data_IF_439623822925
#
_entry.id   IF_439623822925
#
_cell.length_a   1.000
_cell.length_b   1.000
_cell.length_c   1.000
_cell.angle_alpha   90.00
_cell.angle_beta   90.00
_cell.angle_gamma   90.00
#
_symmetry.space_group_name_H-M   'P 1'
#
loop_
_entity.id
_entity.type
_entity.pdbx_description
1 polymer ?
#
# COMPACT_ATOMS: atom_id res chain seq x y z
N UNK A 1 -9.26 4.21 14.16
CA UNK A 1 -9.41 3.53 13.16
C UNK A 1 -7.54 2.83 13.00
N UNK A 2 -7.59 1.74 12.27
CA UNK A 2 -6.28 0.97 12.29
C UNK A 2 -5.95 1.11 10.75
N UNK A 3 -4.43 1.77 10.31
CA UNK A 3 -4.07 1.73 9.01
C UNK A 3 -2.73 0.43 9.21
N UNK A 4 -2.91 -0.67 8.60
CA UNK A 4 -1.37 -0.99 7.82
C UNK A 4 -0.94 -0.53 6.34
N UNK A 5 0.32 -0.35 6.97
CA UNK A 5 1.32 0.63 6.07
C UNK A 5 2.12 -0.80 4.99
N UNK A 6 2.07 -1.10 4.28
CA UNK A 6 3.09 -1.89 3.47
C UNK A 6 4.36 -0.51 2.99
N UNK A 7 5.48 -1.31 3.51
CA UNK A 7 6.31 -0.18 3.49
C UNK A 7 8.09 -0.38 2.58
N UNK A 8 7.74 0.07 1.27
CA UNK A 8 8.42 -0.73 0.02
C UNK A 8 10.03 -0.15 -0.20
N UNK A 9 10.30 0.69 0.83
CA UNK A 9 11.52 1.50 0.24
C UNK A 9 12.62 0.51 1.03
N UNK A 10 13.63 0.74 0.17
CA UNK A 10 15.20 -0.20 -0.08
C UNK A 10 15.95 0.57 1.01
N UNK A 11 15.79 1.86 1.37
CA UNK A 11 16.45 2.49 2.46
C UNK A 11 16.06 2.84 4.02
N UNK A 12 14.60 2.45 4.46
CA UNK A 12 14.31 1.73 5.42
C UNK A 12 13.97 3.47 6.16
N UNK A 13 13.95 3.82 7.23
CA UNK A 13 14.53 4.71 7.63
C UNK A 13 15.30 6.20 7.05
N UNK A 14 15.69 6.18 6.28
CA UNK A 14 16.39 7.31 5.73
C UNK A 14 15.89 7.34 4.43
N UNK A 15 15.33 7.21 3.96
CA UNK A 15 14.17 6.87 2.96
C UNK A 15 13.56 8.50 2.72
N UNK A 16 13.21 9.22 1.90
CA UNK A 16 12.31 9.85 1.13
C UNK A 16 11.01 9.92 1.63
N UNK A 17 10.80 8.24 0.95
CA UNK A 17 9.26 8.25 1.01
C UNK A 17 8.80 7.85 2.84
N UNK A 18 9.75 7.68 3.07
CA UNK A 18 9.31 7.63 4.50
C UNK A 18 9.46 8.42 5.57
N UNK A 19 10.17 9.75 5.12
CA UNK A 19 10.20 11.24 5.56
C UNK A 19 8.44 11.66 5.45
N UNK A 20 8.03 11.46 4.18
CA UNK A 20 6.76 11.34 3.84
C UNK A 20 5.42 10.88 4.53
N UNK A 21 5.69 9.33 4.46
CA UNK A 21 4.89 8.74 5.67
C UNK A 21 5.05 9.30 6.78
N UNK A 22 5.91 9.69 7.25
CA UNK A 22 5.80 9.95 8.79
C UNK A 22 5.06 11.14 9.26
N UNK A 23 5.11 12.26 8.12
CA UNK A 23 3.80 13.40 8.27
C UNK A 23 2.74 12.53 8.46
N UNK A 24 2.60 11.72 7.61
CA UNK A 24 1.16 11.46 7.06
C UNK A 24 0.56 10.39 8.49
N UNK A 25 1.48 9.45 9.21
CA UNK A 25 1.40 8.89 10.00
C UNK A 25 1.36 9.50 11.35
N UNK A 26 2.03 10.93 11.35
CA UNK A 26 1.47 11.72 12.75
C UNK A 26 0.38 12.13 13.15
N UNK A 27 0.00 12.55 11.71
CA UNK A 27 -0.83 13.34 11.44
C UNK A 27 -2.39 12.52 11.88
N UNK A 28 -2.20 11.09 11.20
CA UNK A 28 -3.17 10.10 11.21
C UNK A 28 -3.07 9.73 13.50
N UNK A 29 -2.57 9.87 13.83
CA UNK A 29 -2.32 9.24 15.14
C UNK A 29 -2.28 10.55 15.77
N UNK A 30 -2.29 11.40 15.82
CA UNK A 30 -2.95 12.85 16.45
C UNK A 30 -4.67 13.15 16.08
N UNK A 31 -5.09 12.36 15.13
CA UNK A 31 -6.37 12.10 15.19
C UNK A 31 -6.83 11.12 15.96
N UNK A 32 -6.31 10.20 16.64
CA UNK A 32 -6.96 9.19 17.52
C UNK A 32 -6.60 7.89 16.91
N UNK A 33 -5.96 7.77 16.28
CA UNK A 33 -5.80 6.09 15.00
C UNK A 33 -4.56 5.34 15.07
N UNK A 34 -4.83 4.69 15.34
CA UNK A 34 -3.57 3.57 15.54
C UNK A 34 -3.10 2.77 13.99
N UNK A 35 -1.32 2.46 13.99
CA UNK A 35 -1.13 1.88 12.83
C UNK A 35 -0.40 0.73 13.28
N UNK A 36 -0.16 0.21 12.14
CA UNK A 36 1.31 -0.65 11.92
C UNK A 36 2.20 -0.42 10.72
N UNK A 37 3.17 -0.60 10.73
CA UNK A 37 3.93 -0.86 8.85
C UNK A 37 4.85 -2.15 9.01
N UNK A 38 4.84 -2.63 8.20
CA UNK A 38 5.60 -4.12 7.50
C UNK A 38 6.56 -2.99 6.32
N UNK A 39 8.01 -3.31 7.21
CA UNK A 39 9.07 -2.96 6.41
C UNK A 39 9.17 -4.28 5.05
N UNK A 40 8.96 -3.94 4.17
CA UNK A 40 8.92 -4.68 2.48
C UNK A 40 9.86 -5.92 2.85
N UNK A 41 11.57 -4.71 2.81
CA UNK A 41 12.88 -5.20 2.75
C UNK A 41 13.17 -6.13 3.96
N UNK A 42 12.66 -6.27 5.11
CA UNK A 42 13.15 -6.47 6.15
C UNK A 42 12.20 -8.09 6.47
N UNK A 43 11.13 -8.38 5.58
CA UNK A 43 9.75 -9.20 5.76
C UNK A 43 10.62 -10.59 4.78
N UNK A 44 10.32 -11.73 4.98
CA UNK A 44 11.04 -12.65 3.80
C UNK A 44 9.32 -12.79 3.13
N UNK A 45 9.66 -11.75 1.90
CA UNK A 45 8.44 -12.46 0.98
C UNK A 45 8.49 -12.98 -0.05
N UNK A 46 8.06 -13.87 -0.70
CA UNK A 46 8.45 -15.24 -1.86
C UNK A 46 7.44 -14.42 -2.79
N UNK A 47 7.61 -14.21 -4.01
CA UNK A 47 6.95 -14.19 -5.16
C UNK A 47 5.78 -15.10 -5.34
N UNK A 48 4.48 -15.00 -6.04
CA UNK A 48 3.51 -15.62 -6.22
C UNK A 48 3.74 -16.10 -7.32
N UNK A 49 3.63 -17.51 -7.37
CA UNK A 49 3.96 -18.91 -8.21
C UNK A 49 3.06 -18.70 -9.01
N UNK A 50 1.47 -18.30 -8.63
CA UNK A 50 0.11 -18.71 -9.86
C UNK A 50 -0.19 -19.71 -9.53
N UNK A 51 0.13 -20.90 -8.40
CA UNK A 51 -0.54 -22.35 -8.18
C UNK A 51 -1.76 -22.28 -8.02
N UNK A 52 -2.23 -21.13 -7.78
CA UNK A 52 -4.07 -20.99 -6.93
C UNK A 52 -4.52 -22.13 -6.06
N UNK A 53 -3.54 -22.53 -5.50
CA UNK A 53 -3.81 -23.56 -3.81
C UNK A 53 -4.80 -22.66 -2.82
N UNK A 54 -4.70 -21.35 -2.92
CA UNK A 54 -5.44 -19.82 -2.27
C UNK A 54 -6.56 -20.33 -2.70
N UNK A 55 -6.95 -20.87 -3.80
CA UNK A 55 -8.14 -20.43 -4.51
C UNK A 55 -9.61 -21.54 -4.29
N UNK A 56 -9.14 -22.40 -3.22
CA UNK A 56 -10.20 -23.77 -3.18
C UNK A 56 -10.86 -23.12 -2.26
N UNK A 57 -9.95 -22.73 -0.91
CA UNK A 57 -10.86 -22.07 0.07
C UNK A 57 -11.12 -20.84 0.75
N UNK A 58 -12.53 -20.24 0.85
CA UNK A 58 -12.42 -19.05 0.91
C UNK A 58 -13.09 -18.45 2.21
N UNK A 59 -12.85 -19.31 3.63
CA UNK A 59 -12.98 -19.04 4.87
C UNK A 59 -11.22 -17.46 5.10
N UNK A 60 -10.20 -18.11 3.66
CA UNK A 60 -9.58 -16.87 4.62
C UNK A 60 -8.40 -16.82 3.42
N UNK A 61 -6.76 -15.99 4.05
CA UNK A 61 -6.12 -15.96 2.45
C UNK A 61 -5.55 -17.58 2.12
N UNK A 62 -5.04 -18.21 2.99
CA UNK A 62 -4.80 -20.22 2.57
C UNK A 62 -3.94 -19.93 1.21
N UNK A 63 -2.61 -19.18 1.32
CA UNK A 63 -1.48 -19.31 0.62
C UNK A 63 -0.70 -20.31 0.80
N UNK A 64 -0.07 -21.22 0.25
CA UNK A 64 0.24 -22.78 0.38
C UNK A 64 1.92 -22.10 0.68
N UNK A 65 2.39 -20.79 0.49
CA UNK A 65 3.60 -20.59 0.79
C UNK A 65 3.79 -19.57 2.38
N UNK A 66 4.71 -20.34 2.67
CA UNK A 66 4.66 -20.32 4.62
C UNK A 66 6.03 -19.20 4.38
N UNK A 67 5.63 -17.63 4.63
CA UNK A 67 6.30 -16.68 5.03
C UNK A 67 5.51 -15.88 5.39
N UNK A 68 6.55 -14.72 6.31
CA UNK A 68 5.99 -13.22 6.61
C UNK A 68 4.78 -12.75 5.86
N UNK A 69 4.03 -13.07 4.91
CA UNK A 69 2.61 -12.48 4.45
C UNK A 69 1.78 -13.20 5.05
N UNK A 70 2.03 -14.12 6.02
CA UNK A 70 0.44 -14.70 6.53
C UNK A 70 0.41 -13.73 7.63
N UNK A 71 1.25 -13.36 8.50
CA UNK A 71 0.74 -12.18 9.10
C UNK A 71 0.27 -10.67 8.79
N UNK A 72 0.66 -10.72 7.52
CA UNK A 72 0.53 -9.73 6.43
C UNK A 72 -1.32 -9.75 5.69
N UNK A 73 -1.40 -11.07 5.51
CA UNK A 73 -2.60 -10.99 5.50
C UNK A 73 -3.53 -10.78 6.39
N UNK A 74 -3.48 -11.18 7.49
CA UNK A 74 -4.54 -11.02 8.93
C UNK A 74 -4.13 -9.48 9.05
N UNK A 75 -2.99 -8.83 9.38
CA UNK A 75 -3.50 -7.27 9.60
C UNK A 75 -4.43 -6.41 8.58
N UNK A 76 -3.91 -6.67 7.13
CA UNK A 76 -4.26 -6.42 6.11
C UNK A 76 -5.95 -6.61 5.97
N UNK A 77 -6.39 -7.73 6.63
CA UNK A 77 -7.94 -7.86 6.73
C UNK A 77 -8.49 -7.09 8.15
N UNK A 78 -7.74 -7.31 9.20
CA UNK A 78 -8.18 -6.51 10.44
C UNK A 78 -8.13 -4.73 10.50
N UNK A 79 -7.08 -4.45 9.11
CA UNK A 79 -7.48 -2.70 9.23
C UNK A 79 -8.41 -2.12 8.74
N UNK A 80 -8.84 -0.57 8.86
CA UNK A 80 -9.43 0.45 7.79
C UNK A 80 -9.05 0.45 6.43
N UNK A 81 -7.62 0.79 7.02
CA UNK A 81 -6.94 1.38 5.58
C UNK A 81 -5.39 0.60 5.59
N UNK A 82 -5.35 0.24 4.18
CA UNK A 82 -4.13 0.02 3.93
C UNK A 82 -3.61 0.90 3.36
N UNK A 83 -2.50 1.02 3.57
CA UNK A 83 -1.56 2.43 2.94
C UNK A 83 -0.22 2.10 2.57
N UNK A 84 0.15 2.20 1.26
CA UNK A 84 1.10 1.57 0.04
C UNK A 84 2.03 2.66 0.36
N UNK A 85 3.03 2.26 0.53
CA UNK A 85 4.35 3.55 0.79
C UNK A 85 5.98 2.89 0.22
N UNK A 86 6.13 3.23 -1.41
CA UNK A 86 6.93 3.13 -2.17
C UNK A 86 7.09 4.57 -3.59
N UNK A 87 8.88 3.77 -3.08
CA UNK A 87 9.78 5.23 -4.42
C UNK A 87 8.77 4.06 -5.11
N UNK A 88 9.23 4.83 -6.72
CA UNK A 88 8.71 4.41 -7.98
C UNK A 88 10.25 3.80 -8.63
N UNK A 89 10.29 2.88 -8.81
CA UNK A 89 11.27 2.35 -10.02
C UNK A 89 10.47 1.44 -11.46
N UNK A 90 10.82 1.83 -12.24
CA UNK A 90 10.53 1.86 -13.69
C UNK A 90 9.18 2.31 -14.08
N UNK A 91 8.34 3.56 -13.62
CA UNK A 91 7.19 3.67 -13.25
C UNK A 91 6.04 2.86 -12.67
N UNK A 92 6.65 2.20 -11.49
CA UNK A 92 6.34 1.04 -10.67
C UNK A 92 6.43 1.52 -9.36
N UNK A 93 6.05 0.39 -8.42
CA UNK A 93 6.21 0.23 -7.19
C UNK A 93 7.35 -0.60 -7.19
N UNK A 94 8.92 -1.09 -6.00
CA UNK A 94 9.93 -1.92 -5.66
C UNK A 94 9.17 -3.18 -5.83
N UNK A 95 10.42 -4.14 -6.07
CA UNK A 95 9.81 -5.41 -6.49
C UNK A 95 9.48 -6.06 -5.04
N UNK A 96 9.72 -5.58 -3.80
CA UNK A 96 9.07 -6.15 -2.33
C UNK A 96 7.90 -6.30 -2.22
N UNK A 97 7.49 -4.75 -2.87
CA UNK A 97 5.99 -4.07 -2.96
C UNK A 97 5.10 -4.71 -3.95
N UNK A 98 5.81 -5.23 -5.26
CA UNK A 98 4.76 -5.97 -6.09
C UNK A 98 4.73 -7.44 -6.05
N UNK A 99 5.69 -8.02 -5.29
CA UNK A 99 5.76 -9.23 -4.53
C UNK A 99 4.60 -9.22 -3.70
N UNK A 100 4.37 -8.70 -2.49
CA UNK A 100 3.34 -8.36 -1.51
C UNK A 100 1.88 -7.81 -2.13
N UNK A 101 1.62 -7.34 -3.04
CA UNK A 101 0.46 -6.90 -3.96
C UNK A 101 0.04 -8.37 -4.84
N UNK A 102 0.78 -9.10 -5.45
CA UNK A 102 0.82 -9.99 -6.38
C UNK A 102 0.10 -11.08 -5.35
N UNK A 103 0.60 -11.39 -4.52
CA UNK A 103 0.04 -12.57 -3.32
C UNK A 103 -1.17 -12.04 -2.73
N UNK A 104 -0.97 -10.51 -2.37
CA UNK A 104 -2.70 -9.92 -2.24
C UNK A 104 -3.79 -10.34 -2.62
N UNK A 105 -3.58 -9.70 -4.36
CA UNK A 105 -4.75 -10.16 -5.27
C UNK A 105 -5.19 -11.86 -5.78
N UNK A 106 -4.11 -12.44 -5.38
CA UNK A 106 -4.16 -14.00 -5.41
C UNK A 106 -5.00 -14.54 -3.77
N UNK A 107 -4.28 -14.57 -3.23
CA UNK A 107 -4.80 -14.92 -1.39
C UNK A 107 -6.42 -14.18 -1.45
N UNK A 108 -6.69 -13.05 -1.43
CA UNK A 108 -7.80 -12.04 -1.01
C UNK A 108 -8.92 -12.03 -1.97
N UNK A 109 -8.41 -12.09 -3.35
CA UNK A 109 -9.79 -12.45 -4.27
C UNK A 109 -9.85 -13.67 -5.22
N UNK A 110 -10.92 -14.94 -4.49
CA UNK A 110 -11.17 -15.73 -5.12
C UNK A 110 -12.08 -16.07 -6.60
N UNK A 111 -11.37 -15.42 -7.28
CA UNK A 111 -12.04 -15.15 -8.39
C UNK A 111 -11.15 -16.31 -9.52
N UNK A 112 -10.06 -16.86 -9.20
CA UNK A 112 -9.13 -17.74 -10.05
C UNK A 112 -9.54 -18.81 -9.91
N UNK A 113 -10.40 -19.63 -8.84
CA UNK A 113 -10.70 -20.91 -9.21
C UNK A 113 -11.64 -21.23 -10.11
N UNK A 114 -12.12 -22.52 -9.81
CA UNK A 114 -13.10 -23.25 -10.69
C UNK A 114 -14.08 -22.29 -10.89
N UNK A 115 -14.48 -22.02 -9.43
CA UNK A 115 -15.78 -21.02 -9.01
C UNK A 115 -15.37 -19.86 -8.63
N UNK A 116 -15.88 -18.78 -9.23
CA UNK A 116 -15.43 -17.16 -8.56
C UNK A 116 -16.10 -17.27 -7.23
N UNK A 117 -15.21 -17.04 -6.45
CA UNK A 117 -15.29 -16.74 -5.26
C UNK A 117 -15.48 -15.33 -4.72
N UNK A 118 -15.49 -15.14 -3.27
CA UNK A 118 -15.78 -13.26 -2.71
C UNK A 118 -14.23 -12.66 -3.18
N UNK A 119 -14.07 -11.65 -2.69
CA UNK A 119 -13.15 -10.62 -2.50
C UNK A 119 -13.22 -10.73 -1.07
N UNK A 120 -11.63 -11.03 -0.38
CA UNK A 120 -12.20 -11.00 1.14
C UNK A 120 -11.88 -9.80 1.87
N UNK A 121 -11.16 -8.62 0.94
CA UNK A 121 -11.18 -7.38 1.76
C UNK A 121 -11.97 -6.65 0.57
N UNK A 122 -13.04 -7.01 0.68
CA UNK A 122 -13.90 -5.55 -0.51
C UNK A 122 -14.58 -4.93 0.87
N UNK A 123 -14.19 -3.57 -0.17
CA UNK A 123 -15.05 -2.45 0.54
C UNK A 123 -13.73 -2.12 1.12
N UNK A 124 -12.49 -2.22 1.37
CA UNK A 124 -11.02 -1.41 2.30
C UNK A 124 -10.65 -0.42 1.47
N UNK A 125 -10.55 0.23 2.41
CA UNK A 125 -10.02 1.90 2.41
C UNK A 125 -8.62 1.52 1.74
N UNK A 126 -7.99 1.93 0.31
CA UNK A 126 -6.64 1.66 0.20
C UNK A 126 -6.02 3.82 -0.64
N UNK A 127 -5.19 3.74 0.03
CA UNK A 127 -4.37 4.70 -0.87
C UNK A 127 -2.46 4.80 -0.54
N UNK A 128 -2.13 5.43 -1.52
CA UNK A 128 -0.71 5.31 -1.62
C UNK A 128 -0.02 6.86 -1.59
N UNK A 129 1.12 6.35 -0.77
CA UNK A 129 2.76 7.61 -0.51
C UNK A 129 4.02 7.16 -1.45
N UNK A 130 4.22 7.85 -2.48
CA UNK A 130 5.25 7.78 -3.35
C UNK A 130 6.66 9.14 -3.36
N UNK A 131 7.48 8.83 -3.97
CA UNK A 131 8.25 9.18 -4.52
C UNK A 131 9.60 9.18 -6.02
N UNK A 132 9.02 10.16 -6.73
CA UNK A 132 10.34 9.41 -7.77
C UNK A 132 10.85 10.72 -8.26
N UNK A 133 11.85 10.13 -9.62
CA UNK A 133 12.93 10.77 -10.17
C UNK A 133 12.37 12.02 -11.17
N UNK A 134 11.02 11.87 -11.40
CA UNK A 134 10.50 12.21 -12.76
C UNK A 134 9.18 13.48 -11.62
N UNK A 135 8.55 14.58 -12.59
CA UNK A 135 7.39 15.15 -12.08
C UNK A 135 5.99 13.71 -11.40
N UNK A 136 5.31 13.74 -10.57
CA UNK A 136 4.89 12.71 -10.16
C UNK A 136 3.75 12.53 -11.09
N UNK A 137 2.82 13.34 -11.90
CA UNK A 137 2.18 13.00 -12.98
C UNK A 137 3.03 12.31 -14.63
N UNK A 138 3.95 12.16 -14.11
CA UNK A 138 4.64 11.81 -14.96
C UNK A 138 5.45 10.26 -15.15
N UNK A 139 5.80 10.49 -13.27
CA UNK A 139 6.44 9.67 -12.72
C UNK A 139 6.02 8.29 -12.23
N UNK A 140 5.16 8.52 -11.60
CA UNK A 140 3.83 7.95 -10.40
C UNK A 140 2.70 7.24 -11.28
N UNK A 141 2.12 8.12 -12.40
CA UNK A 141 0.81 7.79 -13.08
C UNK A 141 0.42 6.30 -13.42
N UNK A 142 1.45 5.56 -13.77
CA UNK A 142 1.33 4.16 -14.29
C UNK A 142 0.98 3.24 -13.48
N UNK A 143 1.56 3.61 -12.18
CA UNK A 143 1.72 3.10 -10.72
C UNK A 143 -0.09 3.07 -10.50
N UNK A 144 0.15 4.48 -10.30
CA UNK A 144 -1.37 5.18 -9.84
C UNK A 144 -2.31 4.34 -10.97
N UNK A 145 -2.51 4.26 -11.84
CA UNK A 145 -3.35 3.57 -13.09
C UNK A 145 -3.40 2.09 -12.43
N UNK A 146 -2.67 1.76 -12.07
CA UNK A 146 -2.53 -0.10 -12.09
C UNK A 146 -3.06 0.12 -10.23
N UNK A 147 -2.89 0.37 -9.92
CA UNK A 147 -3.63 0.65 -8.30
C UNK A 147 -5.16 1.14 -8.06
N UNK A 148 -5.70 1.90 -9.38
CA UNK A 148 -6.77 2.15 -9.24
C UNK A 148 -7.90 0.87 -10.24
N UNK A 149 -6.87 0.20 -11.14
CA UNK A 149 -7.33 -0.95 -12.10
C UNK A 149 -7.57 -1.89 -10.14
N UNK A 150 -6.41 -2.18 -9.96
CA UNK A 150 -6.65 -3.22 -8.80
C UNK A 150 -7.20 -3.27 -7.75
N UNK A 151 -7.62 -1.87 -7.37
CA UNK A 151 -8.51 -1.41 -6.54
C UNK A 151 -10.08 -1.55 -7.27
N UNK A 152 -10.18 -1.47 -8.37
CA UNK A 152 -11.73 -1.93 -9.20
C UNK A 152 -12.08 -3.37 -9.20
N UNK A 153 -10.79 -4.04 -9.57
CA UNK A 153 -10.99 -5.22 -9.45
C UNK A 153 -11.51 -5.92 -8.17
N UNK A 154 -10.49 -5.64 -7.15
CA UNK A 154 -10.68 -6.57 -6.00
C UNK A 154 -11.86 -5.63 -4.79
N UNK A 155 -12.79 -4.79 -5.67
CA UNK A 155 -13.62 -4.29 -5.02
C UNK A 155 -13.04 -3.27 -3.96
N UNK A 156 -11.95 -2.83 -4.38
CA UNK A 156 -11.84 -2.02 -2.43
C UNK A 156 -11.78 -0.19 -3.31
N UNK A 157 -11.84 0.22 -1.97
CA UNK A 157 -12.14 1.71 -2.19
C UNK A 157 -10.75 2.82 -2.48
N UNK A 158 -10.08 3.31 -3.46
CA UNK A 158 -9.22 3.52 -3.89
C UNK A 158 -9.46 5.68 -2.98
N UNK A 159 -8.75 5.87 -2.55
CA UNK A 159 -8.51 7.46 -1.98
C UNK A 159 -7.75 8.27 -2.60
N UNK A 160 -6.80 7.64 -3.37
CA UNK A 160 -5.87 8.71 -3.86
C UNK A 160 -4.63 8.31 -3.99
N UNK A 161 -3.29 9.04 -4.39
CA UNK A 161 -2.24 8.88 -4.40
C UNK A 161 -1.47 10.16 -3.75
N UNK A 162 -1.20 10.37 -2.69
CA UNK A 162 0.08 11.07 -3.02
C UNK A 162 1.44 11.12 -3.08
N UNK A 163 2.27 12.32 -3.67
CA UNK A 163 3.74 11.39 -4.43
C UNK A 163 4.28 13.01 -4.45
N UNK A 164 5.91 12.84 -4.31
CA UNK A 164 7.07 14.00 -4.59
C UNK A 164 7.82 13.71 -5.44
N UNK A 165 8.33 14.83 -5.97
CA UNK A 165 9.91 14.92 -6.60
C UNK A 165 10.90 14.50 -5.89
N UNK A 166 11.71 13.62 -6.23
CA UNK A 166 13.24 13.65 -5.41
C UNK A 166 14.36 14.24 -6.61
N UNK A 167 14.35 15.56 -6.27
CA UNK A 167 15.85 16.44 -7.28
C UNK A 167 17.30 16.02 -7.29
N UNK A 168 17.35 15.16 -6.38
CA UNK A 168 18.81 14.62 -6.58
C UNK A 168 19.70 14.11 -4.86
N UNK A 169 20.33 13.08 -5.29
CA UNK A 169 21.07 12.65 -4.15
C UNK A 169 21.68 13.87 -2.85
N UNK A 170 22.24 15.36 -3.27
CA UNK A 170 22.35 16.24 -2.92
C UNK A 170 21.72 17.10 -2.53
N UNK A 171 20.70 16.94 -2.51
CA UNK A 171 19.49 17.73 -2.19
C UNK A 171 18.50 17.66 -1.21
N UNK A 172 18.47 18.27 0.25
CA UNK A 172 17.56 18.25 1.09
C UNK A 172 16.15 17.97 0.38
N UNK A 173 15.54 16.59 0.80
CA UNK A 173 14.48 16.22 0.02
C UNK A 173 13.24 16.51 0.67
N UNK A 174 13.45 16.92 2.27
CA UNK A 174 12.08 17.29 2.98
C UNK A 174 12.02 18.73 3.46
N UNK A 175 11.00 19.38 3.20
CA UNK A 175 10.93 20.96 3.70
C UNK A 175 9.47 21.00 4.34
N UNK A 176 9.04 22.24 4.76
CA UNK A 176 8.05 22.42 5.22
C UNK A 176 6.58 22.24 4.60
N UNK A 177 6.58 22.49 3.18
CA UNK A 177 6.22 22.74 2.48
C UNK A 177 5.65 21.72 1.85
N UNK A 178 6.10 20.55 1.76
CA UNK A 178 6.43 18.77 1.70
C UNK A 178 5.69 18.19 2.87
N UNK A 179 5.98 18.81 4.31
CA UNK A 179 5.57 18.28 5.28
C UNK A 179 4.26 18.04 5.30
N UNK A 180 3.31 19.73 5.04
CA UNK A 180 2.30 19.91 5.16
C UNK A 180 1.27 19.19 3.80
N UNK A 181 1.43 19.07 2.76
CA UNK A 181 0.90 18.91 1.85
C UNK A 181 0.97 16.90 2.22
N UNK A 182 2.03 16.47 2.71
CA UNK A 182 1.79 15.22 3.32
C UNK A 182 0.44 14.98 4.33
N UNK A 183 1.01 16.21 5.77
CA UNK A 183 -0.23 15.67 6.55
C UNK A 183 -1.70 16.38 6.22
N UNK A 184 -1.62 17.16 4.93
CA UNK A 184 -2.86 17.72 3.99
C UNK A 184 -3.62 16.56 3.51
N UNK A 185 -3.17 15.24 3.13
CA UNK A 185 -3.09 14.30 2.52
C UNK A 185 -3.95 13.00 3.45
N UNK A 186 -3.25 12.83 4.65
CA UNK A 186 -3.66 11.95 5.68
C UNK A 186 -5.30 13.01 5.87
N UNK A 187 -5.56 14.11 6.04
CA UNK A 187 -6.42 14.85 6.39
C UNK A 187 -7.60 14.13 5.32
N UNK A 188 -7.39 14.42 3.72
CA UNK A 188 -8.13 13.92 2.67
C UNK A 188 -8.88 12.76 3.04
N UNK A 189 -8.07 11.87 3.28
CA UNK A 189 -8.04 10.30 3.44
C UNK A 189 -8.57 9.80 4.80
N UNK A 190 -8.50 10.67 6.06
CA UNK A 190 -9.61 10.58 7.07
C UNK A 190 -10.70 11.15 6.23
N UNK A 191 -11.50 12.42 6.17
CA UNK A 191 -12.68 13.11 5.50
C UNK A 191 -13.35 11.93 4.69
N UNK A 192 -12.64 11.29 3.74
CA UNK A 192 -13.38 10.05 2.83
C UNK A 192 -13.86 9.05 3.53
N UNK A 193 -12.65 8.63 4.81
CA UNK A 193 -12.92 7.52 5.60
C UNK A 193 -14.77 7.72 6.40
N UNK A 194 -14.51 8.67 7.10
CA UNK A 194 -15.74 9.15 7.84
C UNK A 194 -17.24 9.34 6.74
N UNK A 195 -16.80 10.18 5.61
CA UNK A 195 -18.09 10.58 4.75
C UNK A 195 -19.11 9.23 4.66
N UNK A 196 -18.18 7.80 4.80
CA UNK A 196 -18.66 6.78 4.12
C UNK A 196 -19.10 5.75 5.87
N UNK A 197 -18.84 6.15 6.92
CA UNK A 197 -19.84 5.47 8.10
C UNK A 197 -20.76 5.99 8.42
#
# INVERSE_FOLDING_TARGET
MKCCVLFGSPRGGQSNTRALLTEFLDEWQAAGNTFVVYSLYDEAISPCMACRGCQWDWDGPNCVIDDDMTGIYEEILACDLLLLASPIYLWSCTAPMKAALDRCIYALCKYYGDEKGPSLWEGKAVAAITTCGYRVEKGADLWEEALRRTCKHARLRWLGLYGERHLGYQTAFMDEEKAQRARHFAQQVLRQMQAKA
#
